data_IF_830677455410
#
_entry.id   IF_830677455410
#
_cell.length_a   1.000
_cell.length_b   1.000
_cell.length_c   1.000
_cell.angle_alpha   90.00
_cell.angle_beta   90.00
_cell.angle_gamma   90.00
#
_symmetry.space_group_name_H-M   'P 1'
#
loop_
_entity.id
_entity.type
_entity.pdbx_description
1 polymer ?
#
# COMPACT_ATOMS: atom_id res chain seq x y z
N UNK A 1 4.27 -18.11 2.13
CA UNK A 1 4.33 -19.38 2.82
C UNK A 1 3.21 -20.47 2.53
N UNK A 2 3.39 -21.85 2.56
CA UNK A 2 2.45 -22.81 2.49
C UNK A 2 2.02 -23.32 3.17
N UNK A 3 0.87 -24.03 3.74
CA UNK A 3 0.07 -25.07 4.12
C UNK A 3 -0.12 -26.91 3.47
N UNK A 4 0.09 -27.98 4.18
CA UNK A 4 -0.41 -28.64 3.75
C UNK A 4 -1.60 -29.35 3.83
N UNK A 5 -2.22 -30.38 3.04
CA UNK A 5 -3.79 -30.82 3.42
C UNK A 5 -3.34 -32.19 2.77
N UNK A 6 -3.30 -33.13 3.83
CA UNK A 6 -3.43 -34.29 2.77
C UNK A 6 -2.26 -35.21 1.83
N UNK A 7 -1.29 -34.39 2.15
CA UNK A 7 -0.27 -34.48 1.60
C UNK A 7 0.05 -33.38 -0.12
N UNK A 8 -0.95 -32.57 0.22
CA UNK A 8 -0.83 -31.58 -1.14
C UNK A 8 -0.63 -30.30 -0.81
N UNK A 9 0.93 -29.62 -0.88
CA UNK A 9 1.22 -28.41 -0.24
C UNK A 9 0.51 -27.55 -1.07
N UNK A 10 -0.40 -26.54 -0.45
CA UNK A 10 -0.64 -25.49 -0.82
C UNK A 10 -0.42 -24.04 -0.44
N UNK A 11 -0.32 -23.22 -1.56
CA UNK A 11 0.04 -21.53 -1.02
C UNK A 11 -1.04 -20.88 0.14
N UNK A 12 -0.66 -20.56 1.12
CA UNK A 12 -1.78 -19.74 2.03
C UNK A 12 -2.30 -18.63 0.93
N UNK A 13 -4.02 -18.92 1.63
CA UNK A 13 -4.77 -17.99 0.68
C UNK A 13 -4.33 -16.27 1.11
N UNK A 14 -5.03 -15.66 0.35
CA UNK A 14 -4.58 -14.34 0.16
C UNK A 14 -5.82 -13.81 1.70
N UNK A 15 -4.49 -12.77 2.62
CA UNK A 15 -5.19 -12.18 4.08
C UNK A 15 -4.25 -13.39 4.86
N UNK A 16 -3.68 -14.05 4.63
CA UNK A 16 -3.18 -14.74 5.75
C UNK A 16 -1.21 -15.27 5.38
N UNK A 17 -0.54 -15.19 6.19
CA UNK A 17 0.62 -15.77 5.74
C UNK A 17 1.46 -16.87 6.80
N UNK A 18 2.35 -17.85 5.51
CA UNK A 18 3.27 -18.45 6.45
C UNK A 18 4.31 -18.67 7.09
N UNK A 19 4.68 -18.09 7.73
CA UNK A 19 6.14 -17.98 8.59
C UNK A 19 6.53 -19.05 9.27
N UNK A 20 6.18 -19.99 9.30
CA UNK A 20 6.49 -21.11 9.86
C UNK A 20 6.74 -22.57 8.95
N UNK A 21 7.27 -23.54 9.16
CA UNK A 21 7.06 -25.01 8.34
C UNK A 21 6.28 -25.79 9.12
N UNK A 22 5.16 -27.00 8.28
CA UNK A 22 4.48 -27.76 8.84
C UNK A 22 2.84 -27.04 9.00
N UNK A 23 2.96 -26.05 8.49
CA UNK A 23 1.38 -25.43 8.75
C UNK A 23 0.31 -26.51 8.00
N UNK A 24 -0.33 -27.04 8.42
CA UNK A 24 -1.69 -27.72 8.23
C UNK A 24 -3.25 -27.76 7.43
N UNK A 25 -2.74 -26.04 7.64
CA UNK A 25 -4.47 -25.66 8.16
C UNK A 25 -4.48 -24.02 7.04
N UNK A 26 -5.53 -23.67 6.51
CA UNK A 26 -5.56 -22.64 5.67
C UNK A 26 -5.25 -21.11 5.82
N UNK A 27 -5.44 -21.39 7.31
CA UNK A 27 -5.33 -20.61 8.07
C UNK A 27 -3.38 -19.58 8.51
N UNK A 28 -3.03 -20.80 7.63
CA UNK A 28 -1.51 -20.81 7.96
C UNK A 28 -0.39 -20.47 9.54
N UNK A 29 -0.03 -19.27 9.18
CA UNK A 29 0.80 -18.60 10.67
C UNK A 29 -0.65 -17.54 11.33
N UNK A 30 -1.01 -17.14 10.78
CA UNK A 30 -2.11 -16.07 11.16
C UNK A 30 -2.66 -15.02 10.16
N UNK A 31 -3.29 -14.32 10.11
CA UNK A 31 -3.80 -12.67 9.21
C UNK A 31 -2.91 -11.89 9.41
N UNK A 32 -2.77 -11.41 8.46
CA UNK A 32 -2.09 -9.77 7.49
C UNK A 32 -2.77 -8.86 8.92
N UNK A 33 -1.14 -7.64 9.33
CA UNK A 33 -1.43 -7.09 10.33
C UNK A 33 -2.39 -5.93 9.30
N UNK A 34 -2.74 -5.04 10.31
CA UNK A 34 -3.96 -4.02 10.05
C UNK A 34 -2.18 -2.98 8.68
N UNK A 35 -2.59 -2.30 8.16
CA UNK A 35 -2.33 -1.53 7.44
C UNK A 35 -0.91 -2.33 6.22
N UNK A 36 -1.26 -3.71 6.20
CA UNK A 36 -0.50 -5.00 5.28
C UNK A 36 -1.72 -5.14 4.62
N UNK A 37 -1.36 -5.41 3.40
CA UNK A 37 -2.11 -7.08 2.56
C UNK A 37 -1.39 -7.82 2.62
N UNK A 38 -1.70 -9.19 2.04
CA UNK A 38 -0.83 -10.63 1.94
C UNK A 38 -1.54 -11.18 0.55
N UNK A 39 -0.77 -10.80 -0.45
CA UNK A 39 -1.10 -11.74 -1.52
C UNK A 39 -0.88 -13.23 -0.91
N UNK A 40 -1.61 -14.42 -1.88
CA UNK A 40 -1.30 -15.44 -2.14
C UNK A 40 -0.14 -15.90 -1.95
N UNK A 41 0.36 -16.58 -0.66
CA UNK A 41 1.62 -17.53 -0.50
C UNK A 41 2.09 -16.34 0.36
N UNK A 42 2.11 -15.31 0.73
CA UNK A 42 2.81 -14.34 1.94
C UNK A 42 3.06 -15.31 2.89
N UNK A 43 4.58 -14.62 3.13
CA UNK A 43 5.51 -15.55 3.84
C UNK A 43 5.38 -14.53 5.57
N UNK A 44 5.07 -13.45 5.45
CA UNK A 44 5.11 -12.51 6.22
C UNK A 44 3.48 -11.85 6.91
N UNK A 45 3.74 -11.13 8.31
CA UNK A 45 2.39 -10.64 8.32
C UNK A 45 2.36 -9.15 7.49
N UNK A 46 3.45 -8.72 7.08
CA UNK A 46 3.94 -7.25 7.08
C UNK A 46 4.27 -7.36 5.62
N UNK A 47 3.68 -8.39 4.55
CA UNK A 47 4.29 -8.59 3.72
C UNK A 47 3.96 -7.26 2.30
N UNK A 48 3.23 -6.89 2.27
CA UNK A 48 3.24 -5.55 1.79
C UNK A 48 1.86 -4.36 2.04
N UNK A 49 2.62 -3.32 2.48
CA UNK A 49 2.16 -2.40 3.33
C UNK A 49 0.82 -1.69 2.06
N UNK A 50 -0.15 -1.30 2.55
CA UNK A 50 -1.40 -0.54 2.10
C UNK A 50 -0.76 0.32 1.15
N UNK A 51 -1.05 0.66 -0.18
CA UNK A 51 -0.12 1.86 -0.68
C UNK A 51 -0.79 3.21 -0.24
N UNK A 52 0.10 4.15 -0.91
CA UNK A 52 -0.33 5.45 -0.42
C UNK A 52 -1.66 5.98 -1.10
N UNK A 53 -2.66 6.65 -0.07
CA UNK A 53 -3.92 6.97 -0.83
C UNK A 53 -4.69 5.86 0.04
N UNK A 54 -4.41 5.46 0.42
CA UNK A 54 -5.19 3.83 1.06
C UNK A 54 -5.30 3.96 2.71
N UNK A 55 -5.53 3.36 3.02
CA UNK A 55 -5.73 3.19 4.68
C UNK A 55 -6.17 1.12 4.58
N UNK A 56 -5.84 0.75 5.83
CA UNK A 56 -6.05 -0.49 5.94
C UNK A 56 -6.37 -1.08 8.09
N UNK A 57 -7.23 -0.50 8.12
CA UNK A 57 -7.99 -0.44 9.72
C UNK A 57 -8.31 -2.28 10.06
N UNK A 58 -8.16 -3.07 9.17
CA UNK A 58 -8.45 -4.62 9.25
C UNK A 58 -7.23 -5.25 8.86
N UNK A 59 -6.89 -6.36 9.71
CA UNK A 59 -6.56 -7.34 9.62
C UNK A 59 -6.69 -8.60 8.40
N UNK A 60 -5.95 -9.18 7.78
CA UNK A 60 -6.26 -10.41 6.49
C UNK A 60 -6.67 -9.08 5.17
N UNK A 61 -6.19 -7.92 5.11
CA UNK A 61 -6.08 -7.99 4.07
C UNK A 61 -5.41 -8.46 2.83
N UNK A 62 -6.12 -8.55 1.76
CA UNK A 62 -5.61 -9.61 0.77
C UNK A 62 -5.17 -8.98 -0.65
N UNK A 63 -5.40 -7.73 -1.02
CA UNK A 63 -5.33 -6.74 -1.94
C UNK A 63 -4.53 -5.68 -1.82
N UNK A 64 -4.15 -4.76 -2.44
CA UNK A 64 -3.99 -3.36 -2.84
C UNK A 64 -5.03 -2.34 -2.61
N UNK A 65 -6.37 -3.05 -2.47
CA UNK A 65 -7.53 -1.83 -2.05
C UNK A 65 -7.71 -1.75 -0.33
N UNK A 66 -6.90 -2.39 0.26
CA UNK A 66 -6.84 -2.62 1.71
C UNK A 66 -8.56 -2.05 2.40
N UNK A 67 -9.04 -1.17 3.20
CA UNK A 67 -9.80 -1.12 3.89
C UNK A 67 -10.48 -0.28 2.89
N UNK A 68 -9.76 0.47 2.49
CA UNK A 68 -10.71 1.89 1.16
C UNK A 68 -9.21 3.21 0.97
N UNK A 69 -9.74 3.74 0.50
CA UNK A 69 -9.43 5.15 0.19
C UNK A 69 -9.41 6.39 1.18
N UNK A 70 -8.28 7.39 1.56
CA UNK A 70 -8.33 7.94 2.77
C UNK A 70 -9.65 9.09 2.67
N UNK A 71 -9.82 9.37 3.90
CA UNK A 71 -10.88 10.61 3.79
C UNK A 71 -10.67 11.46 3.07
N UNK A 72 -11.37 12.55 2.41
CA UNK A 72 -11.53 13.89 1.48
C UNK A 72 -10.64 15.21 2.92
N UNK A 73 -9.91 15.45 2.36
CA UNK A 73 -9.01 16.16 3.70
C UNK A 73 -8.13 15.86 4.36
N UNK A 74 -7.70 14.40 4.00
CA UNK A 74 -6.96 13.25 4.53
C UNK A 74 -5.52 13.06 3.40
N UNK A 75 -4.27 13.04 3.97
CA UNK A 75 -3.68 11.84 3.16
C UNK A 75 -2.94 10.93 4.04
N UNK A 76 -3.22 9.84 3.32
CA UNK A 76 -2.46 8.46 3.84
C UNK A 76 -1.30 8.02 3.48
N UNK A 77 -0.12 8.20 4.08
CA UNK A 77 1.18 7.49 3.55
C UNK A 77 1.02 6.13 3.30
N UNK A 78 1.90 4.89 3.49
CA UNK A 78 1.92 3.86 2.95
C UNK A 78 1.72 3.61 4.15
N UNK A 79 0.74 2.31 4.25
CA UNK A 79 0.69 1.45 5.70
C UNK A 79 -0.04 2.20 6.70
N UNK A 80 -0.80 3.36 6.46
CA UNK A 80 -1.92 3.82 7.23
C UNK A 80 -3.13 2.70 7.80
N UNK A 81 -3.41 2.99 8.80
CA UNK A 81 -4.22 2.10 9.75
C UNK A 81 -5.59 3.06 9.87
N UNK A 82 -5.44 4.85 9.12
CA UNK A 82 -6.88 5.41 9.36
C UNK A 82 -6.79 5.86 8.49
N UNK A 83 -8.38 6.43 7.97
CA UNK A 83 -8.85 7.31 7.23
C UNK A 83 -8.30 8.46 7.02
N UNK A 84 -7.99 8.75 8.31
CA UNK A 84 -7.85 10.04 8.93
C UNK A 84 -6.31 10.55 9.40
N UNK A 85 -5.45 9.44 8.76
CA UNK A 85 -4.05 9.71 9.49
C UNK A 85 -3.67 10.95 9.56
N UNK A 86 -3.38 11.66 7.89
CA UNK A 86 -2.71 12.89 8.07
C UNK A 86 -4.10 13.99 7.69
N UNK A 87 -4.07 14.51 8.23
CA UNK A 87 -4.74 15.97 7.77
C UNK A 87 -4.44 17.36 7.11
N UNK A 88 -4.91 17.11 5.76
CA UNK A 88 -3.98 18.09 4.84
C UNK A 88 -4.11 19.29 5.52
N UNK A 89 -3.50 20.23 5.33
CA UNK A 89 -3.30 21.51 5.88
C UNK A 89 -4.19 22.75 5.31
N UNK A 90 -4.67 23.76 5.58
CA UNK A 90 -5.72 24.34 4.74
C UNK A 90 -5.17 25.62 4.64
N UNK A 91 -5.01 25.84 3.33
CA UNK A 91 -4.14 27.13 2.27
C UNK A 91 -3.18 26.34 1.35
N UNK A 92 -2.31 25.08 1.44
CA UNK A 92 -1.39 24.29 0.35
C UNK A 92 -2.54 23.90 -0.18
N UNK A 93 -2.11 24.50 -1.77
CA UNK A 93 -2.25 23.67 -3.06
C UNK A 93 -0.68 23.37 -3.04
N UNK A 94 -0.19 21.95 -2.61
CA UNK A 94 1.29 21.44 -2.97
C UNK A 94 2.20 21.43 -1.62
N UNK A 95 2.44 19.49 -1.43
CA UNK A 95 3.71 19.76 -1.39
C UNK A 95 4.27 20.01 0.05
N UNK A 96 4.52 19.02 1.09
CA UNK A 96 5.49 18.83 2.54
C UNK A 96 6.90 18.97 1.98
N UNK A 97 7.31 20.31 2.15
CA UNK A 97 8.91 21.30 2.01
C UNK A 97 9.80 20.31 2.88
N UNK A 98 9.86 19.52 3.81
CA UNK A 98 10.62 19.07 4.61
C UNK A 98 10.60 17.35 4.72
N UNK A 99 11.00 17.13 3.71
CA UNK A 99 11.81 15.82 3.41
C UNK A 99 12.53 15.86 1.93
N UNK A 100 13.70 16.40 2.26
CA UNK A 100 14.50 16.31 1.04
C UNK A 100 14.19 16.97 -0.45
N UNK A 101 14.45 18.24 -0.60
CA UNK A 101 14.41 19.17 -1.57
C UNK A 101 16.28 18.74 -2.08
N UNK A 102 16.77 17.83 -2.75
CA UNK A 102 17.36 17.88 -3.50
C UNK A 102 16.58 17.20 -5.02
N UNK A 103 16.59 18.12 -6.40
CA UNK A 103 16.52 17.87 -7.40
C UNK A 103 15.44 17.28 -8.23
N UNK A 104 14.29 17.10 -8.05
CA UNK A 104 13.26 16.60 -8.88
C UNK A 104 12.89 17.51 -10.51
N UNK A 105 14.08 18.24 -10.46
CA UNK A 105 14.08 19.33 -11.61
C UNK A 105 15.37 19.06 -12.98
N UNK A 106 15.72 17.81 -12.74
CA UNK A 106 16.85 17.70 -13.72
C UNK A 106 17.00 16.04 -14.35
N UNK A 107 15.58 15.04 -14.15
CA UNK A 107 15.58 14.21 -14.36
C UNK A 107 14.91 13.62 -15.21
N UNK A 108 13.41 13.90 -14.95
CA UNK A 108 12.03 13.74 -15.84
C UNK A 108 12.05 14.34 -17.13
N UNK A 109 13.02 15.08 -17.21
CA UNK A 109 13.13 15.96 -18.63
C UNK A 109 13.76 15.02 -19.49
N UNK A 110 14.59 13.97 -19.18
CA UNK A 110 15.82 13.56 -19.81
C UNK A 110 15.41 12.11 -20.46
N UNK A 111 14.71 11.75 -19.89
CA UNK A 111 13.64 10.45 -20.33
C UNK A 111 12.51 9.72 -21.15
N UNK A 112 12.06 11.40 -21.34
CA UNK A 112 10.74 11.53 -22.61
C UNK A 112 10.61 12.52 -23.18
N UNK A 113 12.06 13.27 -23.54
CA UNK A 113 11.89 14.23 -25.01
C UNK A 113 10.49 15.29 -24.99
N UNK A 114 10.09 15.50 -23.99
CA UNK A 114 8.64 16.46 -24.50
C UNK A 114 9.25 18.03 -24.04
N UNK A 115 9.16 18.85 -25.21
CA UNK A 115 9.56 20.08 -25.28
C UNK A 115 8.73 20.19 -25.68
N UNK A 116 7.95 21.82 -24.82
CA UNK A 116 6.68 22.58 -24.70
C UNK A 116 5.06 21.78 -24.26
N UNK A 117 5.02 22.30 -23.14
CA UNK A 117 3.87 22.82 -22.35
C UNK A 117 2.98 21.45 -22.54
N UNK A 118 2.85 20.96 -21.61
CA UNK A 118 1.37 20.15 -21.29
C UNK A 118 1.14 19.79 -19.53
N UNK A 119 0.34 20.80 -18.84
CA UNK A 119 -0.18 20.60 -17.47
C UNK A 119 -0.79 19.40 -17.59
N UNK A 120 -0.22 18.77 -17.36
CA UNK A 120 -0.13 17.25 -16.58
C UNK A 120 -1.46 16.96 -15.42
N UNK A 121 -2.62 16.85 -15.48
CA UNK A 121 -3.58 16.75 -15.19
C UNK A 121 -3.56 15.16 -14.57
N UNK A 122 -3.03 15.53 -13.38
CA UNK A 122 -2.92 13.98 -12.29
C UNK A 122 -4.50 13.60 -12.51
N UNK A 123 -4.16 12.50 -13.04
CA UNK A 123 -6.02 11.77 -13.58
C UNK A 123 -6.48 12.32 -12.16
N UNK A 124 -7.44 12.09 -12.04
CA UNK A 124 -8.74 12.81 -10.47
C UNK A 124 -8.26 11.42 -9.25
N UNK A 125 -7.89 10.25 -9.52
CA UNK A 125 -7.64 10.04 -8.66
C UNK A 125 -6.66 9.17 -7.95
N UNK A 126 -5.45 10.53 -8.07
CA UNK A 126 -4.26 11.08 -7.28
C UNK A 126 -3.94 12.22 -6.74
N UNK A 127 -5.67 12.70 -6.23
CA UNK A 127 -5.76 14.01 -5.29
C UNK A 127 -5.54 13.48 -4.15
N UNK A 128 -4.32 13.22 -3.24
CA UNK A 128 -4.52 12.74 -2.16
C UNK A 128 -3.52 14.16 -1.76
N UNK A 129 -4.03 15.07 -1.29
CA UNK A 129 -3.16 16.45 -1.15
C UNK A 129 -2.56 16.58 -2.62
#
# INVERSE_FOLDING_TARGET
GYYCIQGVRRLCPAGTYGSTRGLTSKECSGFCKEGYYCPKGSTRETEVACPGGMYGDAKGLANEHCSGVCEGGYFCPAGSTSPQEQKCRAGINQIPEEAGVEAFGEVVGKLYGLENGVYGYLPRDLVYC
#
